data_IF_113895808450
#
_entry.id   IF_113895808450
#
_cell.length_a   1.000
_cell.length_b   1.000
_cell.length_c   1.000
_cell.angle_alpha   90.00
_cell.angle_beta   90.00
_cell.angle_gamma   90.00
#
_symmetry.space_group_name_H-M   'P 1'
#
loop_
_entity.id
_entity.type
_entity.pdbx_description
1 polymer ?
#
# COMPACT_ATOMS: atom_id res chain seq x y z
N UNK A 1 15.14 -20.95 -3.47
CA UNK A 1 15.05 -20.32 -3.62
C UNK A 1 13.80 -19.24 -4.66
N UNK A 2 13.05 -18.76 -4.04
CA UNK A 2 12.18 -18.17 -5.28
C UNK A 2 12.06 -16.75 -5.60
N UNK A 3 13.61 -15.74 -5.94
CA UNK A 3 13.91 -14.39 -5.98
C UNK A 3 12.94 -14.04 -7.21
N UNK A 4 12.49 -13.15 -7.84
CA UNK A 4 11.69 -12.56 -9.37
C UNK A 4 12.49 -11.07 -9.36
N UNK A 5 12.64 -11.22 -10.63
CA UNK A 5 13.75 -10.11 -11.25
C UNK A 5 12.19 -9.23 -12.61
N UNK A 6 12.11 -8.61 -12.55
CA UNK A 6 11.26 -7.23 -13.54
C UNK A 6 12.70 -6.53 -14.28
N UNK A 7 13.28 -7.11 -15.43
CA UNK A 7 14.11 -5.91 -16.03
C UNK A 7 13.50 -4.88 -16.76
N UNK A 8 13.13 -3.60 -17.05
CA UNK A 8 12.77 -2.70 -18.04
C UNK A 8 11.02 -3.17 -18.71
N UNK A 9 10.32 -4.08 -17.91
CA UNK A 9 9.16 -4.48 -18.34
C UNK A 9 8.42 -3.58 -18.74
N UNK A 10 7.72 -3.89 -19.82
CA UNK A 10 6.88 -3.07 -20.62
C UNK A 10 5.41 -3.82 -20.79
N UNK A 11 3.83 -2.93 -21.05
CA UNK A 11 2.83 -3.88 -21.13
C UNK A 11 2.28 -2.73 -22.29
N UNK A 12 2.18 -3.13 -23.36
CA UNK A 12 1.80 -2.24 -24.64
C UNK A 12 0.18 -2.89 -25.26
N UNK A 13 -0.83 -2.65 -25.21
CA UNK A 13 -2.39 -3.40 -25.54
C UNK A 13 -2.23 -2.54 -27.05
N UNK A 14 -3.08 -3.05 -27.64
CA UNK A 14 -3.20 -2.55 -29.40
C UNK A 14 -4.23 -1.36 -29.02
N UNK A 15 -3.47 -0.43 -29.90
CA UNK A 15 -4.02 1.04 -30.07
C UNK A 15 -3.04 2.18 -28.88
N UNK A 16 -1.65 1.31 -29.01
CA UNK A 16 -0.52 1.92 -28.21
C UNK A 16 -0.69 2.60 -27.02
N UNK A 17 -2.10 1.74 -26.25
CA UNK A 17 -1.60 2.35 -24.93
C UNK A 17 -1.04 1.42 -24.05
N UNK A 18 0.18 1.78 -23.65
CA UNK A 18 1.30 1.63 -22.44
C UNK A 18 0.47 1.43 -21.01
N UNK A 19 0.19 0.41 -20.99
CA UNK A 19 -0.22 -0.02 -19.16
C UNK A 19 0.78 0.00 -18.42
N UNK A 20 1.68 -0.56 -18.41
CA UNK A 20 3.23 -0.43 -18.00
C UNK A 20 4.39 0.41 -18.54
N UNK A 21 4.83 0.52 -18.02
CA UNK A 21 6.59 1.66 -18.36
C UNK A 21 7.06 0.87 -17.69
N UNK A 22 8.37 0.39 -18.00
CA UNK A 22 9.62 0.41 -17.37
C UNK A 22 9.68 0.16 -15.92
N UNK A 23 8.94 -0.98 -15.97
CA UNK A 23 8.51 -1.61 -14.30
C UNK A 23 10.21 -2.66 -14.24
N UNK A 24 10.73 -1.79 -13.13
CA UNK A 24 11.70 -2.41 -12.61
C UNK A 24 12.04 -2.94 -10.78
N UNK A 25 11.84 -4.45 -10.69
CA UNK A 25 11.54 -4.55 -9.26
C UNK A 25 12.70 -6.11 -8.91
N UNK A 26 13.11 -6.08 -7.92
CA UNK A 26 13.88 -7.20 -7.87
C UNK A 26 12.73 -7.85 -6.14
N UNK A 27 12.86 -9.01 -6.43
CA UNK A 27 11.60 -9.52 -5.15
C UNK A 27 12.52 -10.62 -4.16
N UNK A 28 13.20 -10.65 -3.27
CA UNK A 28 13.82 -11.46 -2.48
C UNK A 28 12.91 -12.74 -2.12
N UNK A 29 13.72 -13.87 -1.70
CA UNK A 29 12.63 -15.12 -1.17
C UNK A 29 11.70 -14.92 -0.46
N UNK A 30 10.81 -15.14 -0.32
CA UNK A 30 9.96 -15.17 1.30
C UNK A 30 9.62 -13.80 1.57
N UNK A 31 9.83 -12.85 0.23
CA UNK A 31 9.22 -11.71 0.68
C UNK A 31 8.03 -11.43 0.26
N UNK A 32 7.29 -10.45 1.31
CA UNK A 32 5.46 -9.80 1.02
C UNK A 32 5.58 -8.81 0.53
N UNK A 33 5.53 -8.81 -0.72
CA UNK A 33 5.27 -7.53 -1.69
C UNK A 33 4.12 -7.22 -2.02
N UNK A 34 3.75 -5.51 -1.83
CA UNK A 34 2.36 -5.26 -2.20
C UNK A 34 2.26 -3.90 -2.97
N UNK A 35 1.92 -4.33 -4.32
CA UNK A 35 1.43 -3.36 -5.58
C UNK A 35 0.60 -2.45 -5.01
N UNK A 36 0.47 -1.37 -4.87
CA UNK A 36 -0.57 -0.33 -4.21
C UNK A 36 -0.79 1.17 -5.23
N UNK A 37 -1.60 1.25 -5.67
CA UNK A 37 -2.07 2.75 -6.47
C UNK A 37 -3.00 2.86 -6.85
N UNK A 38 -4.01 4.20 -8.26
CA UNK A 38 -4.71 4.09 -8.21
C UNK A 38 -5.53 3.04 -9.06
N UNK A 39 -7.05 3.06 -9.57
CA UNK A 39 -7.52 2.54 -10.28
C UNK A 39 -6.64 2.72 -11.55
N UNK A 40 -6.41 1.53 -12.48
CA UNK A 40 -5.91 1.75 -13.82
C UNK A 40 -4.39 1.71 -13.68
N UNK A 41 -3.56 2.05 -12.46
CA UNK A 41 -1.78 2.48 -12.50
C UNK A 41 -1.31 1.16 -13.07
N UNK A 42 -1.97 -0.18 -13.55
CA UNK A 42 -1.16 -1.29 -14.16
C UNK A 42 -0.69 -2.30 -13.26
N UNK A 43 -1.58 -2.84 -11.86
CA UNK A 43 -0.88 -3.39 -10.66
C UNK A 43 -1.55 -4.68 -11.13
N UNK A 44 -2.37 -4.96 -11.28
CA UNK A 44 -3.03 -6.78 -11.63
C UNK A 44 -2.69 -6.65 -13.26
N UNK A 45 -2.21 -5.89 -14.11
CA UNK A 45 -1.47 -5.91 -15.54
C UNK A 45 -0.34 -6.79 -15.08
N UNK A 46 0.49 -5.90 -14.27
CA UNK A 46 1.82 -6.81 -14.03
C UNK A 46 1.78 -8.05 -12.96
N UNK A 47 0.60 -8.10 -12.06
CA UNK A 47 0.93 -9.32 -11.57
C UNK A 47 0.07 -10.62 -12.57
N UNK A 48 -0.38 -10.39 -13.74
CA UNK A 48 -1.15 -10.71 -14.55
C UNK A 48 0.37 -11.69 -15.45
N UNK A 49 1.28 -10.28 -15.73
CA UNK A 49 2.48 -10.88 -16.59
C UNK A 49 2.98 -11.49 -16.01
N UNK A 50 3.64 -11.81 -14.67
CA UNK A 50 3.97 -12.46 -13.49
C UNK A 50 3.51 -13.82 -13.59
N UNK A 51 2.29 -14.14 -13.53
CA UNK A 51 1.36 -14.90 -13.82
C UNK A 51 1.69 -15.80 -15.11
N UNK A 52 1.82 -14.96 -16.04
CA UNK A 52 1.63 -15.42 -17.59
C UNK A 52 0.41 -15.59 -18.10
N UNK A 53 -0.38 -15.07 -17.66
CA UNK A 53 -1.70 -14.56 -18.19
C UNK A 53 -1.88 -13.53 -19.07
N UNK A 54 -0.44 -12.58 -18.95
CA UNK A 54 -0.55 -11.77 -20.30
C UNK A 54 0.92 -11.68 -20.75
N UNK A 55 0.89 -11.76 -21.94
CA UNK A 55 2.63 -11.48 -22.18
C UNK A 55 3.52 -10.27 -22.10
N UNK A 56 4.56 -10.14 -21.84
CA UNK A 56 5.53 -9.09 -21.90
C UNK A 56 5.19 -8.61 -23.03
N UNK A 57 5.66 -7.29 -23.46
CA UNK A 57 5.77 -6.48 -24.57
C UNK A 57 6.85 -6.39 -24.61
N UNK A 58 7.85 -5.81 -23.62
CA UNK A 58 9.45 -5.63 -23.70
C UNK A 58 10.07 -5.57 -22.22
N UNK A 59 11.25 -6.53 -22.18
CA UNK A 59 12.18 -6.22 -20.96
C UNK A 59 11.52 -7.85 -20.45
N UNK A 60 12.63 -7.94 -19.37
CA UNK A 60 12.85 -9.76 -19.02
C UNK A 60 12.21 -9.83 -17.64
N UNK A 61 11.30 -11.20 -17.34
CA UNK A 61 11.36 -11.96 -16.28
C UNK A 61 11.49 -12.89 -15.64
N UNK A 62 12.63 -12.43 -14.51
CA UNK A 62 13.14 -13.83 -14.46
C UNK A 62 12.28 -14.55 -13.33
N UNK A 63 12.52 -15.98 -12.93
CA UNK A 63 12.00 -16.30 -11.58
C UNK A 63 12.67 -17.57 -11.25
N UNK A 64 13.68 -17.04 -10.29
CA UNK A 64 14.81 -17.69 -10.18
C UNK A 64 16.04 -17.09 -10.71
N UNK A 65 16.97 -18.52 -11.40
CA UNK A 65 17.84 -17.65 -12.49
C UNK A 65 16.90 -18.14 -13.83
N UNK A 66 16.14 -19.16 -13.87
CA UNK A 66 15.22 -18.87 -15.21
C UNK A 66 14.36 -17.78 -15.88
N UNK A 67 14.76 -17.05 -17.39
CA UNK A 67 13.93 -16.16 -18.01
C UNK A 67 12.49 -16.74 -18.00
N UNK A 68 11.47 -16.70 -17.99
CA UNK A 68 10.02 -17.13 -18.13
C UNK A 68 9.45 -16.06 -18.73
N UNK A 69 9.95 -15.29 -19.60
CA UNK A 69 8.74 -14.43 -20.59
C UNK A 69 8.16 -15.25 -21.52
N UNK A 70 8.33 -16.49 -22.20
CA UNK A 70 8.05 -17.42 -22.92
C UNK A 70 7.85 -18.82 -22.14
N UNK A 71 7.54 -19.27 -21.00
CA UNK A 71 6.96 -20.20 -20.07
C UNK A 71 5.70 -19.70 -19.34
N UNK A 72 4.86 -21.18 -20.10
CA UNK A 72 3.28 -21.04 -20.02
C UNK A 72 2.83 -21.19 -18.12
N UNK A 73 2.30 -20.49 -17.84
CA UNK A 73 2.30 -20.02 -16.44
C UNK A 73 1.50 -21.47 -15.69
N UNK A 74 1.45 -22.57 -16.01
CA UNK A 74 1.36 -24.37 -15.56
C UNK A 74 2.90 -24.61 -15.28
N UNK A 75 3.86 -24.17 -15.71
CA UNK A 75 5.24 -24.43 -15.70
C UNK A 75 6.17 -23.32 -14.85
N UNK A 76 5.53 -22.12 -14.60
CA UNK A 76 6.33 -21.41 -13.64
C UNK A 76 6.69 -21.34 -12.11
N UNK A 77 5.62 -22.59 -11.69
CA UNK A 77 5.77 -22.77 -10.28
C UNK A 77 5.11 -22.19 -8.90
N UNK A 78 3.89 -21.32 -9.91
CA UNK A 78 3.40 -20.33 -9.42
C UNK A 78 1.91 -20.21 -9.19
N UNK A 79 1.18 -19.94 -7.89
CA UNK A 79 -0.68 -19.94 -7.44
C UNK A 79 -0.83 -18.62 -7.53
N UNK A 80 -2.08 -18.35 -8.55
CA UNK A 80 -2.63 -17.28 -8.06
C UNK A 80 -3.89 -17.45 -7.42
N UNK A 81 -4.60 -16.15 -6.86
CA UNK A 81 -5.61 -16.19 -6.42
C UNK A 81 -6.49 -14.98 -6.84
N UNK A 82 -7.38 -15.47 -7.30
CA UNK A 82 -8.32 -14.07 -8.21
C UNK A 82 -9.07 -13.69 -7.36
N UNK A 83 -9.61 -12.14 -7.78
CA UNK A 83 -10.61 -11.36 -6.62
C UNK A 83 -12.10 -11.88 -6.26
N UNK A 84 -12.32 -12.36 -7.49
CA UNK A 84 -13.85 -13.54 -7.53
C UNK A 84 -13.70 -14.63 -6.80
N UNK A 85 -12.81 -15.08 -6.15
CA UNK A 85 -12.68 -16.31 -5.99
C UNK A 85 -12.53 -17.67 -6.63
N UNK A 86 -12.63 -17.61 -8.00
CA UNK A 86 -13.01 -18.50 -8.96
C UNK A 86 -13.17 -19.93 -8.81
N UNK A 87 -13.98 -20.15 -7.55
CA UNK A 87 -14.48 -21.47 -7.33
C UNK A 87 -15.54 -22.26 -8.35
N UNK A 88 -15.15 -23.32 -8.25
CA UNK A 88 -16.22 -24.16 -9.05
C UNK A 88 -17.45 -24.25 -8.49
N UNK A 89 -18.24 -23.91 -8.88
CA UNK A 89 -19.78 -23.67 -8.02
C UNK A 89 -20.59 -25.52 -7.60
N UNK A 90 -20.35 -26.15 -8.63
CA UNK A 90 -20.74 -27.47 -8.56
C UNK A 90 -19.92 -28.38 -7.67
N UNK A 91 -18.52 -28.36 -7.47
CA UNK A 91 -17.66 -29.25 -6.54
C UNK A 91 -17.94 -28.80 -5.17
N UNK A 92 -17.64 -29.75 -4.42
CA UNK A 92 -17.60 -29.77 -3.11
C UNK A 92 -15.84 -28.82 -2.56
N UNK A 93 -15.69 -28.09 -1.56
CA UNK A 93 -14.45 -27.67 -1.27
C UNK A 93 -13.75 -28.29 -1.57
N UNK A 94 -13.48 -29.43 -0.93
CA UNK A 94 -12.41 -30.54 -1.01
C UNK A 94 -12.09 -30.89 -2.76
N UNK A 95 -12.84 -31.28 -3.44
CA UNK A 95 -12.65 -31.48 -4.82
C UNK A 95 -12.09 -29.89 -6.00
N UNK A 96 -12.66 -28.43 -4.87
CA UNK A 96 -12.35 -27.60 -5.56
C UNK A 96 -10.78 -27.44 -4.96
N UNK A 97 -10.07 -27.74 -4.01
CA UNK A 97 -8.96 -28.05 -3.60
C UNK A 97 -8.27 -28.82 -4.31
N UNK A 98 -8.83 -30.59 -4.38
CA UNK A 98 -7.97 -31.52 -5.18
C UNK A 98 -7.84 -31.30 -6.96
N UNK A 99 -8.60 -30.52 -7.44
CA UNK A 99 -8.92 -30.00 -9.07
C UNK A 99 -7.83 -30.52 -9.91
N UNK A 100 -6.78 -29.13 -9.29
CA UNK A 100 -5.31 -29.38 -9.79
C UNK A 100 -4.19 -30.62 -10.00
N UNK A 101 -4.13 -31.29 -8.54
CA UNK A 101 -3.48 -32.40 -8.76
C UNK A 101 -3.87 -33.12 -9.06
N UNK A 102 -5.55 -33.60 -9.41
CA UNK A 102 -6.39 -34.59 -10.01
C UNK A 102 -6.02 -34.63 -11.88
N UNK A 103 -5.85 -33.37 -11.81
CA UNK A 103 -5.23 -32.89 -13.43
C UNK A 103 -3.48 -33.51 -13.95
N UNK A 104 -3.03 -33.17 -12.68
CA UNK A 104 -1.10 -33.58 -12.48
C UNK A 104 -1.63 -35.05 -12.42
N UNK A 105 -2.29 -35.90 -12.51
CA UNK A 105 -2.34 -37.39 -12.09
C UNK A 105 -1.36 -37.83 -10.67
N UNK A 106 -1.30 -36.62 -9.66
CA UNK A 106 -1.00 -37.22 -8.60
C UNK A 106 -2.02 -38.25 -7.83
N UNK A 107 -0.81 -38.88 -7.21
CA UNK A 107 -1.30 -40.34 -6.22
C UNK A 107 -2.73 -39.60 -5.27
N UNK A 108 -3.90 -40.44 -5.77
CA UNK A 108 -5.49 -40.00 -4.36
C UNK A 108 -4.40 -39.86 -2.90
N UNK A 109 -3.66 -40.83 -2.41
CA UNK A 109 -3.72 -40.44 -1.15
C UNK A 109 -2.74 -39.31 -0.88
N UNK A 110 -1.94 -38.78 -1.99
CA UNK A 110 -1.40 -37.61 -1.51
C UNK A 110 -1.89 -36.25 -1.60
N UNK A 111 -3.27 -36.41 -2.83
CA UNK A 111 -4.12 -35.77 -2.71
C UNK A 111 -4.53 -35.27 -1.47
N UNK A 112 -5.36 -36.50 -1.02
CA UNK A 112 -6.34 -36.51 0.21
C UNK A 112 -5.34 -35.57 1.52
N UNK A 113 -3.77 -36.48 1.83
CA UNK A 113 -3.02 -35.60 2.98
C UNK A 113 -2.94 -34.02 2.42
N UNK A 114 -2.58 -33.64 1.23
CA UNK A 114 -2.28 -31.62 1.16
C UNK A 114 -3.60 -31.51 1.19
N UNK A 115 -4.46 -31.48 0.46
CA UNK A 115 -6.14 -30.95 1.00
C UNK A 115 -6.25 -30.63 2.04
N UNK A 116 -6.38 -32.00 2.89
CA UNK A 116 -6.69 -31.98 4.33
C UNK A 116 -5.00 -31.14 5.72
N UNK A 117 -4.17 -31.32 5.08
CA UNK A 117 -2.97 -30.40 5.43
C UNK A 117 -3.21 -28.80 5.74
N UNK A 118 -3.78 -28.30 4.40
CA UNK A 118 -3.66 -27.08 3.51
C UNK A 118 -5.35 -26.96 4.55
N UNK A 119 -6.19 -27.65 4.98
CA UNK A 119 -7.80 -27.06 5.16
C UNK A 119 -7.31 -27.37 6.78
N UNK A 120 -6.57 -27.95 7.13
CA UNK A 120 -5.77 -27.72 8.66
C UNK A 120 -5.67 -26.32 8.83
N UNK A 121 -4.79 -25.99 8.16
CA UNK A 121 -3.76 -24.52 7.97
C UNK A 121 -5.10 -23.46 8.47
N UNK A 122 -6.02 -23.34 7.10
CA UNK A 122 -6.84 -22.92 7.11
C UNK A 122 -8.14 -22.74 7.80
N UNK A 123 -8.05 -23.40 8.61
CA UNK A 123 -9.50 -23.53 9.73
C UNK A 123 -10.57 -23.96 9.05
N UNK A 124 -10.46 -24.91 7.74
CA UNK A 124 -11.69 -25.43 6.93
C UNK A 124 -12.39 -26.66 6.89
N UNK A 125 -11.28 -27.59 7.65
CA UNK A 125 -11.63 -29.02 7.84
C UNK A 125 -13.10 -29.39 8.01
N UNK A 126 -13.96 -28.41 8.50
CA UNK A 126 -15.51 -28.93 8.71
C UNK A 126 -16.21 -28.41 7.67
N UNK A 127 -15.54 -27.87 6.65
CA UNK A 127 -16.35 -27.38 5.23
C UNK A 127 -16.17 -28.12 4.16
N UNK A 128 -14.78 -29.52 4.05
CA UNK A 128 -14.86 -29.91 2.90
C UNK A 128 -15.70 -30.42 2.18
N UNK A 129 -16.82 -31.07 2.60
CA UNK A 129 -18.28 -31.68 1.83
C UNK A 129 -18.90 -30.66 0.88
N UNK A 130 -18.88 -29.27 1.48
CA UNK A 130 -19.69 -28.40 1.68
C UNK A 130 -19.34 -27.70 0.04
N UNK A 131 -20.65 -27.17 -0.44
CA UNK A 131 -20.00 -26.85 -1.86
C UNK A 131 -20.21 -24.76 -1.76
N UNK A 132 -19.28 -24.09 -2.87
CA UNK A 132 -18.97 -23.12 -2.02
C UNK A 132 -20.50 -21.67 -2.09
N UNK A 133 -21.98 -22.69 -3.10
CA UNK A 133 -23.01 -21.43 -2.25
C UNK A 133 -23.32 -21.55 -1.46
N UNK A 134 -22.93 -22.29 0.13
CA UNK A 134 -23.38 -22.73 1.14
C UNK A 134 -22.10 -21.96 2.33
N UNK A 135 -21.12 -21.54 1.97
CA UNK A 135 -19.99 -20.48 2.53
C UNK A 135 -20.57 -19.08 2.49
N UNK A 136 -19.78 -18.49 3.85
CA UNK A 136 -19.55 -17.22 3.43
C UNK A 136 -18.31 -16.84 2.70
N UNK A 137 -18.44 -15.23 2.86
CA UNK A 137 -17.44 -14.63 1.41
C UNK A 137 -15.88 -15.20 2.63
N UNK A 138 -15.59 -15.01 3.86
CA UNK A 138 -14.49 -15.33 4.30
C UNK A 138 -13.68 -17.25 4.02
N UNK A 139 -14.96 -17.48 4.05
CA UNK A 139 -14.61 -18.78 4.05
C UNK A 139 -14.29 -19.44 2.43
N UNK A 140 -15.00 -18.96 1.78
CA UNK A 140 -14.84 -18.76 0.15
C UNK A 140 -13.56 -18.52 -0.13
N UNK A 141 -13.24 -17.06 0.29
CA UNK A 141 -11.84 -16.80 0.35
C UNK A 141 -10.46 -18.03 0.79
N UNK A 142 -10.60 -17.88 2.06
CA UNK A 142 -9.60 -19.29 2.43
C UNK A 142 -9.85 -20.90 1.53
N UNK A 143 -10.71 -20.71 0.77
CA UNK A 143 -10.98 -22.17 -0.04
C UNK A 143 -10.01 -21.58 -1.28
N UNK A 144 -10.09 -19.93 -1.42
CA UNK A 144 -9.42 -19.95 -2.56
C UNK A 144 -8.07 -20.03 -2.43
N UNK A 145 -7.42 -19.81 -1.03
CA UNK A 145 -6.25 -19.70 -0.87
C UNK A 145 -5.79 -21.32 -0.86
N UNK A 146 -6.30 -22.22 -0.37
CA UNK A 146 -6.53 -23.50 -0.11
C UNK A 146 -6.20 -24.38 -1.24
N UNK A 147 -6.66 -23.90 -2.55
CA UNK A 147 -6.80 -24.54 -3.70
C UNK A 147 -5.13 -23.67 -4.11
N UNK A 148 -4.75 -22.68 -3.88
CA UNK A 148 -3.23 -22.39 -4.38
C UNK A 148 -2.12 -23.13 -3.51
N UNK A 149 -2.32 -23.20 -2.33
CA UNK A 149 -1.43 -23.69 -1.13
C UNK A 149 -1.25 -25.53 -1.61
N UNK A 150 -2.26 -26.31 -1.79
CA UNK A 150 -1.84 -27.60 -2.16
C UNK A 150 -1.43 -27.88 -3.24
N UNK A 151 -0.93 -26.56 -4.39
CA UNK A 151 0.02 -26.85 -5.22
C UNK A 151 1.68 -26.92 -4.38
N UNK A 152 1.79 -26.40 -3.27
CA UNK A 152 3.21 -25.92 -2.82
C UNK A 152 3.75 -24.79 -4.11
N UNK A 153 3.47 -23.95 -4.19
CA UNK A 153 3.99 -23.18 -5.60
C UNK A 153 5.28 -22.55 -4.31
N UNK A 154 6.54 -22.15 -5.54
CA UNK A 154 7.25 -20.77 -5.19
C UNK A 154 7.30 -19.35 -4.88
N UNK A 155 5.88 -19.62 -5.56
CA UNK A 155 5.39 -17.60 -5.03
C UNK A 155 4.03 -17.37 -5.47
N UNK A 156 3.00 -16.86 -4.21
CA UNK A 156 1.74 -16.79 -4.40
C UNK A 156 1.71 -15.60 -4.74
N UNK A 157 0.49 -15.52 -5.76
CA UNK A 157 0.27 -13.99 -6.75
C UNK A 157 -1.57 -14.21 -6.16
N UNK A 158 -1.62 -12.72 -5.39
CA UNK A 158 -3.03 -12.54 -4.53
C UNK A 158 -3.55 -11.13 -5.36
N UNK A 159 -4.49 -11.28 -6.63
CA UNK A 159 -5.42 -9.91 -7.41
C UNK A 159 -6.35 -9.86 -5.83
N UNK A 160 -6.36 -8.35 -5.61
CA UNK A 160 -7.26 -7.62 -5.08
C UNK A 160 -8.67 -9.24 -4.04
N UNK A 161 -7.84 -9.82 -3.10
CA UNK A 161 -8.32 -11.27 -2.74
C UNK A 161 -9.49 -10.77 -1.58
N UNK A 162 -9.25 -9.71 -0.95
CA UNK A 162 -10.24 -8.81 -0.23
C UNK A 162 -10.92 -7.65 -0.24
N UNK A 163 -11.32 -7.47 -1.48
CA UNK A 163 -12.07 -6.12 -2.21
C UNK A 163 -13.71 -6.94 -1.81
N UNK A 164 -14.46 -8.04 -2.02
CA UNK A 164 -15.32 -8.69 -2.20
C UNK A 164 -15.41 -8.85 -0.79
N UNK A 165 -14.82 -8.25 0.56
CA UNK A 165 -15.53 -8.86 2.12
C UNK A 165 -15.86 -7.42 2.55
N UNK A 166 -16.87 -7.84 3.44
CA UNK A 166 -16.97 -5.99 4.63
C UNK A 166 -16.15 -5.94 5.75
N UNK A 167 -15.88 -5.00 5.77
CA UNK A 167 -15.02 -4.35 6.72
C UNK A 167 -14.28 -4.78 7.96
N UNK A 168 -15.03 -5.80 8.68
CA UNK A 168 -14.47 -6.77 10.00
C UNK A 168 -13.84 -7.81 8.90
N UNK A 169 -14.80 -8.82 8.14
CA UNK A 169 -14.07 -9.76 7.76
C UNK A 169 -12.82 -9.31 7.18
N UNK A 170 -12.79 -8.01 6.66
CA UNK A 170 -11.52 -8.05 6.14
C UNK A 170 -10.20 -7.81 6.75
N UNK A 171 -10.47 -7.22 7.90
CA UNK A 171 -10.06 -6.88 9.46
C UNK A 171 -9.42 -8.20 9.86
N UNK A 172 -10.29 -9.28 9.91
CA UNK A 172 -9.78 -10.21 10.38
C UNK A 172 -8.61 -11.48 9.23
N UNK A 173 -9.43 -11.11 7.99
CA UNK A 173 -9.11 -12.22 6.65
C UNK A 173 -7.00 -11.50 6.41
N UNK A 174 -6.96 -10.20 6.93
CA UNK A 174 -5.89 -9.36 6.30
C UNK A 174 -5.08 -10.27 7.47
N UNK A 175 -5.09 -10.11 8.98
CA UNK A 175 -4.26 -11.14 9.82
C UNK A 175 -4.07 -12.55 9.57
N UNK A 176 -5.05 -13.15 8.92
CA UNK A 176 -4.81 -14.60 8.63
C UNK A 176 -3.36 -14.57 7.72
N UNK A 177 -4.02 -13.42 6.64
CA UNK A 177 -3.25 -13.77 5.49
C UNK A 177 -1.53 -13.44 5.69
N UNK A 178 -1.74 -12.52 6.63
CA UNK A 178 -0.19 -12.25 6.88
C UNK A 178 0.38 -13.45 7.99
N UNK A 179 -0.17 -14.26 8.76
CA UNK A 179 0.11 -15.04 9.52
C UNK A 179 0.22 -16.46 8.45
N UNK A 180 -0.40 -16.50 7.34
CA UNK A 180 -0.06 -17.40 6.11
C UNK A 180 1.03 -17.50 5.87
N UNK A 181 1.55 -16.38 5.11
CA UNK A 181 2.85 -16.15 4.81
C UNK A 181 4.33 -16.20 6.01
N UNK A 182 4.24 -15.50 7.06
CA UNK A 182 4.44 -16.21 8.35
C UNK A 182 5.03 -18.08 8.30
N UNK A 183 3.92 -18.15 8.45
CA UNK A 183 4.23 -19.65 8.41
C UNK A 183 4.48 -20.70 7.17
N UNK A 184 4.50 -19.81 5.76
CA UNK A 184 4.46 -21.05 4.78
C UNK A 184 6.00 -20.66 4.41
N UNK A 185 6.69 -19.37 4.80
CA UNK A 185 8.12 -18.78 4.63
C UNK A 185 8.02 -19.01 2.82
N UNK A 186 6.80 -18.42 2.13
CA UNK A 186 7.23 -18.55 0.35
C UNK A 186 6.54 -17.22 0.00
N UNK A 187 7.22 -16.49 -1.08
CA UNK A 187 7.51 -15.03 -1.80
C UNK A 187 5.76 -14.96 -1.97
N UNK A 188 4.92 -13.98 -1.34
CA UNK A 188 3.47 -13.21 -1.61
C UNK A 188 3.78 -12.16 -2.74
N UNK A 189 3.41 -11.98 -4.05
CA UNK A 189 3.07 -10.62 -4.73
C UNK A 189 1.48 -10.58 -4.19
N UNK A 190 0.80 -9.09 -3.64
CA UNK A 190 -0.48 -9.06 -3.68
C UNK A 190 -0.71 -7.35 -3.72
N UNK A 191 -1.74 -7.52 -5.05
CA UNK A 191 -2.11 -6.32 -5.40
C UNK A 191 -3.52 -5.50 -4.45
N UNK A 192 -3.33 -4.36 -4.04
CA UNK A 192 -4.68 -4.01 -3.82
C UNK A 192 -4.74 -2.44 -4.07
N UNK A 193 -5.94 -1.74 -3.58
CA UNK A 193 -6.16 -0.71 -3.86
C UNK A 193 -6.34 -0.15 -2.20
N UNK A 194 -6.53 -0.77 -1.06
CA UNK A 194 -6.23 -0.07 0.05
C UNK A 194 -5.17 -0.06 0.63
N UNK A 195 -4.65 1.33 1.15
CA UNK A 195 -3.41 1.95 2.28
C UNK A 195 -3.45 0.78 2.91
N UNK A 196 -3.88 0.71 4.05
CA UNK A 196 -4.05 -0.03 5.32
C UNK A 196 -3.66 -1.34 4.89
N UNK A 197 -4.27 -2.44 3.72
CA UNK A 197 -4.31 -3.35 3.71
C UNK A 197 -2.20 -3.19 3.34
N UNK A 198 -2.20 -2.59 2.18
CA UNK A 198 -0.39 -2.38 1.84
C UNK A 198 0.47 -2.27 3.33
N UNK A 199 -0.26 -0.95 4.15
CA UNK A 199 0.86 -0.90 5.22
C UNK A 199 1.04 -1.85 6.21
N UNK A 200 -0.10 -2.89 6.41
CA UNK A 200 -0.13 -3.33 7.83
C UNK A 200 0.56 -5.08 7.01
N UNK A 201 0.96 -5.50 5.99
CA UNK A 201 1.27 -7.23 5.51
C UNK A 201 2.32 -6.75 4.70
N UNK A 202 2.98 -5.54 4.09
CA UNK A 202 3.98 -5.65 3.13
C UNK A 202 5.17 -5.93 3.95
N UNK A 203 6.43 -6.17 3.58
CA UNK A 203 7.46 -5.94 4.02
C UNK A 203 8.30 -5.01 3.33
N UNK A 204 7.61 -5.22 1.74
CA UNK A 204 8.00 -3.34 0.82
C UNK A 204 6.17 -3.63 0.13
N UNK A 205 6.19 -2.36 -0.45
CA UNK A 205 5.24 -1.51 -1.16
C UNK A 205 5.61 -1.05 -2.01
N UNK A 206 5.36 -1.49 -3.79
CA UNK A 206 5.73 -0.57 -4.72
C UNK A 206 4.39 0.36 -4.90
N UNK A 207 4.50 1.48 -4.78
CA UNK A 207 3.70 2.37 -5.46
C UNK A 207 3.77 2.60 -6.31
N UNK A 208 2.65 2.61 -7.26
CA UNK A 208 2.15 2.49 -8.78
C UNK A 208 1.11 4.08 -8.94
N UNK A 209 1.57 4.68 -10.29
CA UNK A 209 0.99 5.74 -10.94
C UNK A 209 0.59 6.06 -12.64
N UNK A 210 0.10 5.58 -13.36
CA UNK A 210 0.37 5.80 -14.49
C UNK A 210 1.00 4.42 -15.08
N UNK A 211 0.66 3.54 -14.62
CA UNK A 211 2.14 2.54 -15.64
C UNK A 211 3.26 2.53 -15.11
N UNK A 212 3.60 3.37 -14.13
CA UNK A 212 5.07 3.81 -13.44
C UNK A 212 4.95 3.58 -12.24
N UNK A 213 6.54 2.95 -11.48
CA UNK A 213 6.57 2.55 -10.39
C UNK A 213 7.16 4.10 -9.66
N UNK A 214 6.51 4.41 -8.52
CA UNK A 214 6.85 5.78 -8.38
C UNK A 214 8.25 5.38 -6.82
N UNK A 215 7.58 4.68 -6.25
CA UNK A 215 8.74 4.82 -4.70
C UNK A 215 8.43 3.06 -4.88
N UNK A 216 9.78 2.23 -3.86
CA UNK A 216 9.41 1.00 -3.27
C UNK A 216 10.07 1.25 -2.44
N UNK A 217 9.61 0.52 -0.98
CA UNK A 217 9.93 0.90 -0.03
C UNK A 217 9.11 -0.49 1.31
N UNK A 218 10.01 0.10 2.39
CA UNK A 218 8.99 -0.29 3.35
C UNK A 218 8.09 0.67 4.23
N UNK A 219 7.17 -0.05 4.39
CA UNK A 219 5.61 0.68 5.06
C UNK A 219 6.28 1.83 5.31
N UNK A 220 6.88 1.81 6.73
CA UNK A 220 7.20 2.91 7.60
C UNK A 220 8.40 3.93 6.48
N UNK A 221 9.03 3.58 5.68
CA UNK A 221 9.93 4.50 4.65
C UNK A 221 9.25 5.27 3.84
N UNK A 222 8.17 4.53 3.33
CA UNK A 222 6.85 5.41 2.67
C UNK A 222 5.80 6.46 2.73
N UNK A 223 5.60 5.97 4.38
CA UNK A 223 4.76 6.90 4.92
C UNK A 223 6.14 8.64 5.39
N UNK A 224 7.30 8.06 6.15
CA UNK A 224 8.50 9.24 6.16
C UNK A 224 8.76 9.92 5.65
N UNK A 225 9.66 9.11 4.20
CA UNK A 225 10.15 10.04 3.31
C UNK A 225 9.98 9.48 2.28
N UNK A 226 8.60 10.21 1.83
CA UNK A 226 7.82 9.56 0.28
C UNK A 226 8.99 10.66 -0.47
N UNK A 227 9.33 10.26 -1.65
CA UNK A 227 10.12 10.57 -3.09
C UNK A 227 9.45 11.82 -3.98
N UNK A 228 7.88 11.95 -3.77
CA UNK A 228 7.15 12.83 -4.63
C UNK A 228 5.94 13.24 -3.74
N UNK A 229 4.94 14.43 -4.32
CA UNK A 229 3.92 14.62 -4.00
C UNK A 229 2.40 13.40 -3.84
N UNK A 230 2.68 12.60 -5.22
CA UNK A 230 1.58 11.78 -5.12
C UNK A 230 2.02 10.78 -3.64
N UNK A 231 3.41 10.09 -3.28
CA UNK A 231 3.59 9.00 -2.57
C UNK A 231 3.04 9.50 -1.30
N UNK A 232 3.38 10.99 -1.09
CA UNK A 232 2.97 11.83 0.16
C UNK A 232 1.54 11.99 0.20
N UNK A 233 0.95 11.99 -0.50
CA UNK A 233 -0.51 12.36 -0.52
C UNK A 233 -1.76 11.38 -0.61
N UNK A 234 -1.10 9.95 -1.34
CA UNK A 234 -1.51 8.82 -1.38
C UNK A 234 -1.38 7.78 0.07
N UNK A 235 0.31 7.77 0.46
CA UNK A 235 -0.22 7.00 1.63
C UNK A 235 -0.06 7.43 2.82
N UNK A 236 -1.41 7.28 3.48
CA UNK A 236 -1.94 7.21 4.70
C UNK A 236 -3.41 7.76 4.68
N UNK A 237 -3.68 7.73 5.81
CA UNK A 237 -4.90 7.75 6.18
C UNK A 237 -5.39 8.50 7.12
N UNK A 238 -5.62 9.80 7.59
CA UNK A 238 -6.28 10.70 6.42
C UNK A 238 -5.33 11.20 5.72
N UNK A 239 -5.11 11.78 4.60
CA UNK A 239 -4.01 11.97 3.58
C UNK A 239 -3.41 13.57 4.40
N UNK A 240 -2.04 13.00 3.53
CA UNK A 240 -1.06 14.81 4.00
C UNK A 240 -1.64 16.15 3.51
N UNK A 241 -1.97 16.79 4.26
CA UNK A 241 -2.51 17.91 4.19
C UNK A 241 -0.72 18.92 3.69
N UNK A 242 -1.32 19.83 2.04
CA UNK A 242 -0.28 20.62 1.51
C UNK A 242 -1.02 21.82 1.33
N UNK A 243 -0.08 22.70 1.95
CA UNK A 243 -0.12 24.01 2.24
C UNK A 243 0.92 24.71 0.76
N UNK A 244 0.42 25.98 0.60
CA UNK A 244 1.40 27.23 -0.19
C UNK A 244 2.52 27.91 0.51
N UNK A 245 3.78 27.50 0.42
CA UNK A 245 4.42 28.22 1.47
C UNK A 245 5.97 28.96 0.85
N UNK A 246 5.76 30.47 1.49
CA UNK A 246 7.63 30.82 0.55
C UNK A 246 8.85 30.36 1.17
N UNK A 247 9.52 29.65 0.90
CA UNK A 247 11.20 29.36 1.75
C UNK A 247 11.84 30.88 1.61
N UNK A 248 11.99 31.39 2.92
CA UNK A 248 12.78 32.61 3.54
C UNK A 248 14.10 32.11 3.92
N UNK A 249 15.53 32.08 3.76
CA UNK A 249 16.51 32.11 4.86
C UNK A 249 17.13 32.88 5.68
N UNK A 250 17.20 32.83 6.87
CA UNK A 250 17.26 33.57 7.85
C UNK A 250 18.58 32.88 8.59
N UNK A 251 19.96 33.58 8.57
CA UNK A 251 20.97 33.21 9.01
C UNK A 251 21.28 31.58 7.76
N UNK A 252 21.45 31.25 9.16
CA UNK A 252 22.23 29.29 8.49
C UNK A 252 20.40 28.64 8.60
N UNK A 253 19.72 29.00 8.97
CA UNK A 253 18.06 28.54 8.91
C UNK A 253 17.12 28.77 8.26
N UNK A 254 15.91 27.93 7.96
CA UNK A 254 14.95 28.20 6.90
C UNK A 254 13.75 28.29 7.87
N UNK A 255 12.80 29.14 6.91
CA UNK A 255 11.47 29.15 7.57
C UNK A 255 10.61 29.47 6.09
N UNK A 256 9.13 28.42 6.41
CA UNK A 256 8.31 28.60 5.59
C UNK A 256 7.19 29.38 6.10
N UNK A 257 7.18 30.43 5.01
CA UNK A 257 6.20 31.48 5.37
C UNK A 257 4.58 31.12 4.94
N UNK A 258 3.77 31.21 5.95
CA UNK A 258 2.37 30.16 4.75
C UNK A 258 1.43 31.66 5.18
N UNK A 259 0.75 32.79 4.58
CA UNK A 259 0.54 33.88 4.93
C UNK A 259 1.47 34.70 5.66
N UNK A 260 0.91 35.05 6.74
CA UNK A 260 1.43 35.52 8.31
C UNK A 260 1.95 34.61 9.04
N UNK A 261 2.06 33.58 9.04
CA UNK A 261 2.18 32.41 9.99
C UNK A 261 4.37 32.35 9.15
N UNK A 262 4.95 32.31 10.26
CA UNK A 262 6.15 32.29 10.21
C UNK A 262 6.63 30.46 10.56
N UNK A 263 7.00 29.57 10.09
CA UNK A 263 7.35 27.99 10.47
C UNK A 263 8.74 27.82 10.44
N UNK A 264 9.59 27.86 11.31
CA UNK A 264 10.87 27.51 11.10
C UNK A 264 10.94 25.43 10.80
N UNK A 265 11.81 25.84 10.26
CA UNK A 265 12.44 24.81 9.44
C UNK A 265 13.54 24.11 10.04
N UNK A 266 13.03 22.48 11.20
CA UNK A 266 14.15 22.36 11.72
C UNK A 266 14.74 20.88 11.30
N UNK A 267 14.94 20.72 10.33
CA UNK A 267 15.59 19.88 9.81
C UNK A 267 17.19 19.64 10.87
N UNK A 268 17.56 18.51 10.31
CA UNK A 268 19.30 17.69 10.78
C UNK A 268 20.08 19.05 9.74
N UNK A 269 21.41 19.29 9.97
CA UNK A 269 21.74 20.04 8.43
C UNK A 269 22.32 19.26 7.69
N UNK A 270 22.36 17.81 7.43
CA UNK A 270 21.94 17.09 6.20
C UNK A 270 20.87 17.67 5.25
N UNK A 271 20.08 17.44 5.45
CA UNK A 271 18.88 17.67 4.69
C UNK A 271 18.33 18.65 4.05
N UNK A 272 19.05 19.88 5.00
CA UNK A 272 18.84 21.31 4.49
C UNK A 272 19.94 21.74 3.44
N UNK A 273 20.42 20.99 2.93
CA UNK A 273 21.89 21.31 1.76
C UNK A 273 21.02 21.50 0.28
N UNK A 274 19.45 21.22 0.00
CA UNK A 274 19.06 21.87 -0.84
C UNK A 274 18.32 22.90 -0.81
N UNK A 275 17.58 22.99 0.45
CA UNK A 275 17.00 24.28 0.68
C UNK A 275 17.72 25.71 -0.17
N UNK A 276 18.84 25.89 0.45
CA UNK A 276 19.38 27.14 -0.44
C UNK A 276 19.04 27.66 -1.73
N UNK A 277 18.76 25.94 -2.93
CA UNK A 277 18.35 27.13 -4.28
C UNK A 277 16.81 27.51 -4.28
N UNK A 278 15.97 27.34 -2.86
CA UNK A 278 14.98 27.79 -2.91
C UNK A 278 14.48 28.70 -2.16
N UNK A 279 15.74 29.67 -1.65
CA UNK A 279 15.79 30.93 -1.12
C UNK A 279 14.39 32.34 -1.98
N UNK A 280 13.53 32.49 -1.20
CA UNK A 280 12.83 33.59 -1.78
C UNK A 280 11.48 32.77 -3.12
N UNK A 281 11.99 31.42 -3.03
CA UNK A 281 10.97 30.67 -4.00
C UNK A 281 9.39 29.53 -3.20
N UNK A 282 8.34 29.77 -3.74
CA UNK A 282 7.03 28.76 -3.49
C UNK A 282 7.50 27.58 -3.78
N UNK A 283 7.13 26.73 -2.62
CA UNK A 283 6.84 25.31 -2.50
C UNK A 283 5.94 24.68 -1.71
N UNK A 284 5.73 23.33 -2.07
CA UNK A 284 4.27 22.86 -1.26
C UNK A 284 4.91 22.07 0.15
N UNK A 285 4.55 22.92 1.31
CA UNK A 285 4.96 21.89 2.45
C UNK A 285 3.88 20.67 2.56
N UNK A 286 4.21 19.78 2.82
CA UNK A 286 3.65 18.58 3.15
C UNK A 286 3.34 18.34 4.68
N UNK A 287 2.31 17.97 5.43
CA UNK A 287 1.89 17.89 7.26
C UNK A 287 0.97 16.95 7.46
N UNK A 288 1.12 15.80 7.54
CA UNK A 288 0.86 14.45 8.27
C UNK A 288 -0.46 15.28 9.38
N UNK A 289 -1.89 15.15 8.80
CA UNK A 289 -3.14 14.99 9.95
C UNK A 289 -2.54 14.65 11.46
N UNK A 290 -1.73 14.11 12.08
CA UNK A 290 -1.48 14.04 13.32
C UNK A 290 -0.08 14.84 13.69
N UNK A 291 0.47 15.28 13.04
CA UNK A 291 1.50 16.45 13.28
C UNK A 291 0.43 17.80 13.68
N UNK A 292 -0.32 17.73 13.22
CA UNK A 292 -1.27 19.54 13.60
C UNK A 292 -1.66 18.72 15.65
N UNK A 293 -1.00 19.35 16.08
CA UNK A 293 -1.56 19.35 17.78
C UNK A 293 -2.05 20.30 18.01
N UNK A 294 -3.73 19.72 18.71
CA UNK A 294 -4.16 20.78 19.81
C UNK A 294 -3.46 21.18 20.75
N UNK A 295 -3.21 22.32 21.23
CA UNK A 295 -2.77 23.43 22.38
C UNK A 295 -2.38 23.16 23.70
N UNK A 296 -3.95 22.62 23.75
CA UNK A 296 -4.13 22.00 25.21
C UNK A 296 -4.09 20.63 25.38
N UNK A 297 -3.45 19.23 24.53
CA UNK A 297 -2.64 18.57 24.25
C UNK A 297 -1.37 17.98 25.08
N UNK A 298 -0.34 19.08 24.52
CA UNK A 298 1.00 19.05 24.19
C UNK A 298 1.64 19.75 25.12
N UNK A 299 2.71 18.45 25.77
CA UNK A 299 3.74 19.18 26.79
C UNK A 299 4.85 19.33 25.88
N UNK A 300 5.16 19.12 24.44
CA UNK A 300 6.32 19.23 24.06
C UNK A 300 6.63 20.94 23.34
N UNK A 301 6.38 21.61 23.40
CA UNK A 301 5.90 23.32 23.06
C UNK A 301 7.40 23.89 22.40
N UNK A 302 8.28 23.50 22.63
CA UNK A 302 9.84 23.93 21.87
C UNK A 302 9.79 23.40 20.36
N UNK A 303 9.09 22.61 20.14
CA UNK A 303 9.33 22.20 18.10
C UNK A 303 8.27 22.81 17.76
N UNK A 304 6.97 23.29 18.44
CA UNK A 304 5.68 23.51 17.48
C UNK A 304 5.69 24.80 17.36
N UNK A 305 5.11 25.54 15.94
CA UNK A 305 4.85 26.41 15.33
C UNK A 305 3.16 26.65 15.61
N UNK A 306 3.14 27.33 15.91
CA UNK A 306 1.14 27.45 15.84
C UNK A 306 0.41 28.32 14.88
N UNK A 307 0.09 27.54 14.39
CA UNK A 307 -1.60 28.33 13.20
C UNK A 307 -2.78 28.86 14.17
N UNK A 308 -3.29 29.99 13.43
CA UNK A 308 -5.06 29.58 13.88
C UNK A 308 -5.72 29.06 12.59
N UNK A 309 -6.70 28.06 13.30
CA UNK A 309 -7.66 27.51 12.03
C UNK A 309 -9.36 27.20 12.39
N UNK A 310 -9.52 28.16 11.74
CA UNK A 310 -11.49 27.55 11.43
C UNK A 310 -11.81 26.05 11.68
N UNK A 311 -12.50 25.98 12.03
CA UNK A 311 -13.25 24.47 12.60
C UNK A 311 -14.43 24.49 11.63
N UNK A 312 -14.30 24.07 10.05
CA UNK A 312 -15.50 23.75 9.57
C UNK A 312 -16.46 22.55 9.67
N UNK A 313 -15.96 21.55 10.48
CA UNK A 313 -16.29 20.27 10.47
C UNK A 313 -15.27 19.11 12.03
N UNK A 314 -16.11 18.63 12.51
CA UNK A 314 -15.60 17.87 13.60
C UNK A 314 -16.15 16.59 13.20
N UNK A 315 -15.73 15.36 13.38
CA UNK A 315 -16.10 14.42 12.87
C UNK A 315 -15.15 13.53 13.93
N UNK A 316 -15.79 12.85 14.73
CA UNK A 316 -15.71 11.60 15.92
C UNK A 316 -15.61 10.84 15.38
N UNK A 317 -14.51 9.61 15.28
CA UNK A 317 -14.11 8.18 14.82
C UNK A 317 -13.84 7.29 15.98
N UNK A 318 -14.39 8.12 17.03
CA UNK A 318 -14.25 6.68 18.31
C UNK A 318 -13.30 7.34 19.30
N UNK A 319 -11.90 6.67 18.91
CA UNK A 319 -10.71 7.06 19.97
C UNK A 319 -9.75 8.37 19.54
N UNK A 320 -10.41 9.03 18.14
CA UNK A 320 -9.90 10.44 17.81
C UNK A 320 -10.77 11.28 17.18
N UNK A 321 -10.56 12.42 17.20
CA UNK A 321 -11.55 13.04 16.09
C UNK A 321 -10.62 13.81 14.87
N UNK A 322 -11.00 13.62 13.74
CA UNK A 322 -11.08 14.48 12.49
C UNK A 322 -11.60 16.23 12.78
N UNK A 323 -10.88 16.73 12.44
CA UNK A 323 -11.50 18.38 12.49
C UNK A 323 -10.78 18.40 10.65
N UNK A 324 -11.92 19.04 10.30
CA UNK A 324 -11.72 19.70 9.09
C UNK A 324 -11.82 21.47 9.09
N UNK A 325 -10.14 21.78 8.29
CA UNK A 325 -10.11 23.30 8.90
C UNK A 325 -9.75 23.76 7.75
N UNK A 326 -9.73 25.28 7.78
CA UNK A 326 -9.54 26.29 7.40
C UNK A 326 -8.00 27.01 7.37
N UNK A 327 -6.74 27.18 6.77
CA UNK A 327 -6.11 27.79 7.60
C UNK A 327 -5.37 28.34 6.48
N UNK A 328 -5.37 29.95 6.56
CA UNK A 328 -4.80 30.94 5.57
C UNK A 328 -5.35 30.54 4.38
N UNK A 329 -6.63 30.07 4.19
CA UNK A 329 -7.67 30.12 3.07
C UNK A 329 -7.27 28.40 2.19
N UNK A 330 -6.02 27.59 2.98
CA UNK A 330 -6.46 26.36 2.61
C UNK A 330 -6.92 25.28 3.26
N UNK A 331 -7.62 24.19 3.09
CA UNK A 331 -8.33 22.99 3.82
C UNK A 331 -7.35 22.21 4.08
N UNK A 332 -7.61 21.70 5.11
CA UNK A 332 -6.52 20.75 6.12
C UNK A 332 -7.42 19.63 6.88
N UNK A 333 -6.54 18.62 7.58
CA UNK A 333 -7.84 17.83 8.48
C UNK A 333 -6.42 17.71 9.25
N UNK A 334 -6.88 17.81 10.77
CA UNK A 334 -6.05 17.45 11.62
C UNK A 334 -6.69 16.31 12.35
N UNK A 335 -5.99 15.34 12.73
CA UNK A 335 -6.57 14.04 13.72
C UNK A 335 -5.80 14.17 15.14
N UNK A 336 -6.35 14.24 16.27
CA UNK A 336 -6.39 15.17 17.32
C UNK A 336 -7.64 14.17 18.23
N UNK A 337 -6.76 13.67 19.66
CA UNK A 337 -7.17 13.22 20.55
C UNK A 337 -9.00 13.46 20.76
N UNK A 338 -9.19 12.46 21.28
CA UNK A 338 -11.16 12.58 21.61
C UNK A 338 -11.29 13.64 22.65
N UNK A 339 -10.13 14.41 23.47
CA UNK A 339 -10.71 15.44 24.86
C UNK A 339 -11.01 16.53 23.78
N UNK A 340 -11.31 17.18 22.92
CA UNK A 340 -10.59 18.49 22.08
C UNK A 340 -12.32 18.70 22.49
N UNK A 341 -12.29 19.77 22.40
CA UNK A 341 -14.06 20.25 22.52
C UNK A 341 -14.28 21.32 21.46
N UNK A 342 -13.32 21.37 20.54
CA UNK A 342 -13.13 22.30 19.08
C UNK A 342 -14.93 21.60 18.37
N UNK A 343 -15.68 22.88 18.17
CA UNK A 343 -16.95 22.66 17.21
C UNK A 343 -16.51 23.55 16.23
N UNK A 344 -17.50 23.15 15.65
CA UNK A 344 -17.87 23.91 13.98
C UNK A 344 -17.68 25.41 14.27
N UNK A 345 -16.96 26.29 13.53
CA UNK A 345 -16.81 27.42 13.72
C UNK A 345 -15.99 27.77 14.78
N UNK A 346 -15.49 27.34 15.26
CA UNK A 346 -14.41 27.76 16.46
C UNK A 346 -13.39 28.20 15.51
N UNK A 347 -12.45 29.27 16.38
CA UNK A 347 -10.99 29.40 15.67
C UNK A 347 -10.39 28.82 16.85
N UNK A 348 -9.16 27.38 16.28
CA UNK A 348 -8.12 26.74 17.40
C UNK A 348 -6.97 27.25 16.93
N UNK A 349 -6.08 27.11 18.24
CA UNK A 349 -4.48 27.14 17.55
C UNK A 349 -3.69 26.16 17.58
N UNK A 350 -3.42 25.59 16.23
CA UNK A 350 -2.88 24.23 16.31
C UNK A 350 -1.65 24.69 15.97
N UNK A 351 -0.79 23.60 17.16
CA UNK A 351 0.86 23.43 16.67
C UNK A 351 1.27 22.58 16.02
N UNK A 352 1.98 22.56 14.67
CA UNK A 352 2.48 22.43 14.10
C UNK A 352 3.95 21.76 14.65
N UNK A 353 4.50 20.49 14.32
CA UNK A 353 5.93 19.83 14.47
C UNK A 353 6.67 20.28 13.44
N UNK A 354 7.84 20.61 13.68
CA UNK A 354 8.05 21.63 12.93
C UNK A 354 9.20 20.46 12.13
N UNK A 355 9.73 19.47 12.84
CA UNK A 355 10.58 18.66 12.60
C UNK A 355 10.01 17.93 11.64
N UNK A 356 9.03 17.50 11.35
CA UNK A 356 8.40 16.50 10.59
C UNK A 356 7.31 16.53 9.24
N UNK A 357 7.56 18.01 8.88
CA UNK A 357 7.39 18.81 7.47
C UNK A 357 8.43 18.02 6.62
N UNK A 358 7.46 18.13 5.51
CA UNK A 358 8.01 17.44 4.22
C UNK A 358 7.79 19.10 2.97
N UNK A 359 9.03 19.43 2.14
CA UNK A 359 8.66 20.02 1.51
C UNK A 359 9.13 19.77 -0.09
N UNK A 360 7.88 19.60 -0.96
CA UNK A 360 8.10 19.24 -2.46
C UNK A 360 7.79 20.94 -3.54
N UNK A 361 8.74 20.47 -4.82
CA UNK A 361 8.89 21.45 -5.85
C UNK A 361 7.78 21.81 -6.10
N UNK A 362 7.15 22.77 -6.69
CA UNK A 362 5.78 22.85 -7.37
C UNK A 362 5.72 22.54 -8.75
N UNK A 363 6.52 22.67 -9.59
CA UNK A 363 7.03 22.43 -10.54
C UNK A 363 6.94 20.73 -11.02
N UNK A 364 8.47 20.43 -10.42
CA UNK A 364 8.73 18.96 -10.53
C UNK A 364 7.58 17.91 -9.82
N UNK A 365 7.03 18.26 -8.38
CA UNK A 365 6.36 17.38 -7.58
C UNK A 365 7.22 16.29 -6.79
N UNK A 366 8.75 16.87 -6.96
CA UNK A 366 9.32 16.21 -6.28
C UNK A 366 9.56 16.50 -4.65
N UNK A 367 9.88 15.58 -4.07
CA UNK A 367 10.32 15.92 -2.43
C UNK A 367 11.85 16.82 -2.49
N UNK A 368 11.65 17.99 -2.09
CA UNK A 368 13.28 19.00 -1.67
C UNK A 368 13.95 18.22 -0.48
N UNK A 369 13.04 17.91 0.41
CA UNK A 369 13.88 17.72 1.76
C UNK A 369 12.22 17.16 2.22
N UNK A 370 12.43 15.91 2.88
CA UNK A 370 11.23 15.00 4.06
C UNK A 370 12.05 14.79 5.58
N UNK A 371 11.10 14.43 6.08
CA UNK A 371 10.87 14.74 7.38
C UNK A 371 12.22 13.44 7.75
#
# INVERSE_FOLDING_TARGET
>A
MANITLKNIHKIYPGDVTAVKDFNLEIQDKEFIILVGPSGCGKSTTLRMIAGLEDISKGELYIGDKLVNNVPPKDRDIAMVFQSYALYPHMSVYKNMAFSLTLQKVDKSEIDKRVREAAKILDIEHLLERKPKALSGGQRQRVALGRAMVRNPKVFLLDEPLSNLDAKLRTAMRSEISKLHKRLGTTFIYVTHDQTEAMTMGDRIVVMKDGLVQQVDTPQNLYDYPVNLFVAGFIGSPQMNFFKVKIEKNNENFIARLGDYKIPINWSTDKSKNLSNYDGKEVLMGIRPEELHDEQSTQAKETLSFVNALVELSEPMGSEVYLYLDINNEKAIAKIPPRTNAKIGDVVSLGINTTNVHLFDIETENAIAVR
#
